data_IF_465728951142
#
_entry.id   IF_465728951142
#
_cell.length_a   1.000
_cell.length_b   1.000
_cell.length_c   1.000
_cell.angle_alpha   90.00
_cell.angle_beta   90.00
_cell.angle_gamma   90.00
#
_symmetry.space_group_name_H-M   'P 1'
#
loop_
_entity.id
_entity.type
_entity.pdbx_description
1 polymer ?
#
# COMPACT_ATOMS: atom_id res chain seq x y z
N UNK A 1 -16.06 9.05 0.97
CA UNK A 1 -14.97 8.10 1.30
C UNK A 1 -15.67 6.31 1.52
N UNK A 2 -15.40 5.78 0.19
CA UNK A 2 -16.72 4.29 0.51
C UNK A 2 -16.36 3.15 1.51
N UNK A 3 -17.51 2.87 2.47
CA UNK A 3 -17.13 1.82 3.07
C UNK A 3 -16.21 0.40 2.28
N UNK A 4 -16.77 0.12 1.55
CA UNK A 4 -16.51 -1.10 0.93
C UNK A 4 -14.77 -0.71 0.32
N UNK A 5 -13.57 -1.23 0.40
CA UNK A 5 -12.36 -1.15 -0.32
C UNK A 5 -12.36 -2.19 -1.48
N UNK A 6 -11.05 -2.07 -2.53
CA UNK A 6 -10.91 -3.27 -2.88
C UNK A 6 -8.92 -2.94 -2.75
N UNK A 7 -8.62 -4.25 -2.62
CA UNK A 7 -6.99 -4.23 -2.37
C UNK A 7 -6.13 -5.24 -3.69
N UNK A 8 -5.21 -4.36 -3.66
CA UNK A 8 -4.56 -5.13 -4.58
C UNK A 8 -2.78 -5.99 -4.29
N UNK A 9 -3.06 -7.07 -3.92
CA UNK A 9 -2.10 -7.43 -3.46
C UNK A 9 -1.11 -8.66 -3.87
N UNK A 10 -0.06 -8.12 -3.93
CA UNK A 10 1.13 -9.19 -4.12
C UNK A 10 1.73 -10.30 -2.64
N UNK A 11 1.53 -11.39 -3.21
CA UNK A 11 2.34 -12.30 -2.03
C UNK A 11 3.73 -11.76 -1.97
N UNK A 12 4.15 -11.82 -1.11
CA UNK A 12 5.51 -11.35 -0.86
C UNK A 12 6.07 -12.45 0.33
N UNK A 13 7.41 -12.75 -1.02
CA UNK A 13 8.19 -13.81 -0.05
C UNK A 13 9.73 -13.10 0.19
N UNK A 14 9.85 -12.66 1.17
CA UNK A 14 10.84 -11.64 1.55
C UNK A 14 11.20 -10.62 0.93
N UNK A 15 12.09 -9.78 0.50
CA UNK A 15 12.75 -8.41 -0.13
C UNK A 15 13.47 -8.87 -1.22
N UNK A 16 13.33 -8.38 -2.44
CA UNK A 16 14.31 -8.34 -3.60
C UNK A 16 15.08 -7.75 -3.81
N UNK A 17 15.55 -6.76 -3.03
CA UNK A 17 16.16 -5.74 -2.94
C UNK A 17 15.81 -4.73 -2.45
N UNK A 18 16.80 -3.98 -2.23
CA UNK A 18 16.86 -2.35 -1.59
C UNK A 18 15.72 -1.41 -2.35
N UNK A 19 15.05 -1.27 -3.69
CA UNK A 19 14.64 -0.22 -4.38
C UNK A 19 13.66 0.74 -3.39
N UNK A 20 13.86 1.18 -2.33
CA UNK A 20 13.09 2.10 -1.36
C UNK A 20 12.93 3.77 -1.81
N UNK A 21 14.12 4.07 -2.98
CA UNK A 21 13.74 5.24 -3.52
C UNK A 21 13.30 5.43 -4.54
N UNK A 22 12.88 4.38 -5.62
CA UNK A 22 11.76 3.70 -6.37
C UNK A 22 10.73 3.85 -6.10
N UNK A 23 10.56 2.78 -4.52
CA UNK A 23 9.26 2.27 -4.46
C UNK A 23 8.88 3.84 -3.57
N UNK A 24 8.95 4.66 -3.15
CA UNK A 24 8.87 6.14 -2.61
C UNK A 24 8.41 6.85 -3.92
N UNK A 25 8.84 7.03 -4.68
CA UNK A 25 8.28 7.68 -5.99
C UNK A 25 7.17 6.94 -6.85
N UNK A 26 7.15 5.65 -7.15
CA UNK A 26 6.33 4.98 -7.24
C UNK A 26 5.05 4.89 -6.13
N UNK A 27 5.36 4.88 -4.95
CA UNK A 27 3.80 4.79 -4.31
C UNK A 27 3.14 6.48 -4.76
N UNK A 28 3.95 7.33 -4.76
CA UNK A 28 3.63 8.49 -5.29
C UNK A 28 2.57 8.49 -6.43
N UNK A 29 3.07 8.05 -7.75
CA UNK A 29 2.45 7.42 -9.23
C UNK A 29 0.90 6.95 -9.04
N UNK A 30 1.43 5.61 -7.84
CA UNK A 30 0.02 5.21 -7.48
C UNK A 30 -0.91 5.70 -7.13
N UNK A 31 -1.00 6.66 -6.07
CA UNK A 31 -1.54 7.54 -5.73
C UNK A 31 -2.45 8.42 -6.69
N UNK A 32 -1.66 9.40 -7.32
CA UNK A 32 -2.05 10.12 -8.41
C UNK A 32 -2.63 9.25 -9.81
N UNK A 33 -2.40 8.46 -10.16
CA UNK A 33 -3.11 7.21 -10.85
C UNK A 33 -4.65 7.43 -10.22
N UNK A 34 -4.84 7.42 -9.20
CA UNK A 34 -6.05 6.91 -8.63
C UNK A 34 -7.04 8.41 -8.18
N UNK A 35 -6.47 9.47 -8.32
CA UNK A 35 -7.17 11.05 -8.42
C UNK A 35 -6.69 11.27 -7.44
N UNK A 36 -5.26 11.05 -6.58
CA UNK A 36 -5.39 11.93 -5.30
C UNK A 36 -4.15 12.15 -5.55
N UNK A 37 -3.83 12.72 -4.24
CA UNK A 37 -2.51 13.34 -3.46
C UNK A 37 -1.60 13.27 -2.72
N UNK A 38 -0.65 12.25 -2.72
CA UNK A 38 0.00 11.80 -1.83
C UNK A 38 -0.22 12.92 -0.24
N UNK A 39 -0.44 12.52 0.78
CA UNK A 39 -0.24 13.47 2.09
C UNK A 39 1.01 12.89 3.50
N UNK A 40 0.64 11.76 3.54
CA UNK A 40 1.06 11.43 4.34
C UNK A 40 2.02 9.81 4.39
N UNK A 41 3.49 9.57 4.97
CA UNK A 41 4.36 8.78 5.15
C UNK A 41 4.01 7.93 6.32
N UNK A 42 4.31 6.40 5.92
CA UNK A 42 4.63 6.04 7.71
C UNK A 42 5.90 5.24 6.87
N UNK A 43 6.75 5.21 8.09
CA UNK A 43 8.32 4.48 7.85
C UNK A 43 8.98 4.11 8.77
N UNK A 44 9.56 3.40 8.86
CA UNK A 44 10.77 2.60 9.81
C UNK A 44 11.55 3.98 10.21
N UNK A 45 11.89 5.08 9.74
CA UNK A 45 12.40 6.06 9.85
C UNK A 45 11.82 6.71 11.40
N UNK A 46 10.56 6.67 11.43
CA UNK A 46 9.40 6.86 12.73
C UNK A 46 9.98 6.10 13.65
N UNK A 47 10.71 6.30 14.77
CA UNK A 47 10.41 5.29 15.86
C UNK A 47 9.75 4.90 16.09
N UNK A 48 8.66 6.18 16.83
CA UNK A 48 7.58 6.11 16.89
C UNK A 48 6.29 5.35 16.65
N UNK A 49 6.58 5.10 15.55
CA UNK A 49 5.48 4.35 14.52
C UNK A 49 4.39 5.58 13.90
N UNK A 50 4.94 7.03 14.32
CA UNK A 50 3.89 8.21 13.90
C UNK A 50 3.93 8.31 12.39
N UNK A 51 3.17 8.81 11.54
CA UNK A 51 3.09 8.86 10.51
C UNK A 51 3.14 10.57 10.28
N UNK A 52 4.22 10.81 9.11
CA UNK A 52 4.59 11.99 8.86
C UNK A 52 4.27 12.34 7.23
N UNK A 53 3.92 13.96 7.66
CA UNK A 53 3.24 14.30 6.24
C UNK A 53 4.33 14.51 5.13
N UNK A 54 4.32 14.68 3.88
CA UNK A 54 4.86 14.50 2.70
C UNK A 54 5.83 15.96 2.59
N UNK A 55 4.75 16.69 3.13
CA UNK A 55 5.09 18.56 2.92
C UNK A 55 6.27 18.63 3.80
N UNK A 56 5.95 18.09 5.04
CA UNK A 56 7.14 18.49 6.47
C UNK A 56 8.43 17.52 6.17
N UNK A 57 8.55 16.57 5.40
CA UNK A 57 9.53 15.22 5.61
C UNK A 57 9.85 14.90 4.79
N UNK A 58 9.84 15.26 3.29
CA UNK A 58 9.64 14.43 2.53
C UNK A 58 11.40 14.21 1.85
N UNK A 59 12.22 15.41 2.56
CA UNK A 59 13.79 16.08 2.25
C UNK A 59 14.69 14.05 3.47
N UNK A 60 13.81 14.88 4.94
CA UNK A 60 13.83 13.74 5.27
C UNK A 60 13.72 12.02 5.28
N UNK A 61 12.83 11.90 4.55
CA UNK A 61 13.14 10.59 4.28
C UNK A 61 13.31 9.99 3.44
N UNK A 62 13.57 10.99 1.96
CA UNK A 62 14.79 10.32 0.98
C UNK A 62 15.96 10.64 1.61
N UNK A 63 16.83 11.36 2.21
CA UNK A 63 17.90 11.00 2.96
C UNK A 63 18.13 9.90 3.77
N UNK A 64 16.60 9.32 4.79
CA UNK A 64 16.61 8.04 4.97
C UNK A 64 16.75 6.86 4.56
N UNK A 65 16.19 6.92 3.33
CA UNK A 65 16.12 5.54 2.40
C UNK A 65 17.57 5.87 1.26
N UNK A 66 18.22 6.87 1.46
CA UNK A 66 19.54 6.71 0.38
C UNK A 66 20.73 5.71 1.42
N UNK A 67 20.72 6.21 2.79
CA UNK A 67 21.25 6.34 3.55
C UNK A 67 21.40 5.39 5.14
N UNK A 68 20.40 4.85 4.92
CA UNK A 68 20.32 3.84 5.96
C UNK A 68 20.57 2.17 5.84
N UNK A 69 21.08 1.82 6.90
CA UNK A 69 21.79 0.37 6.67
C UNK A 69 20.68 -0.60 6.61
N UNK A 70 19.00 -0.29 6.75
CA UNK A 70 17.70 -1.01 6.83
C UNK A 70 17.09 -0.26 6.53
N UNK A 71 16.01 -0.37 5.37
CA UNK A 71 14.81 0.14 5.44
C UNK A 71 13.66 -1.54 5.99
N UNK A 72 12.77 -1.07 6.83
CA UNK A 72 11.94 -1.99 6.89
C UNK A 72 10.44 -1.79 6.39
N UNK A 73 10.15 -0.59 6.44
CA UNK A 73 8.88 -0.45 5.80
C UNK A 73 8.53 0.85 5.00
N UNK A 74 8.33 1.15 4.36
CA UNK A 74 7.67 2.39 3.83
C UNK A 74 6.18 2.25 3.30
N UNK A 75 4.89 3.21 3.92
CA UNK A 75 4.03 3.65 3.46
C UNK A 75 3.72 4.86 2.46
N UNK A 76 2.52 4.97 2.14
CA UNK A 76 1.98 6.55 1.81
C UNK A 76 0.74 6.40 1.61
N UNK A 77 -0.21 7.45 1.59
CA UNK A 77 -1.14 7.62 1.80
C UNK A 77 -1.74 8.93 1.73
N UNK A 78 -2.75 9.10 0.98
CA UNK A 78 -4.03 9.96 1.02
C UNK A 78 -4.54 10.16 2.11
N UNK A 79 -4.86 10.83 2.35
CA UNK A 79 -5.79 11.29 4.06
C UNK A 79 -6.77 12.67 3.71
N UNK A 80 -8.10 12.90 4.13
CA UNK A 80 -8.64 13.49 3.77
C UNK A 80 -8.25 15.01 4.98
N UNK A 81 -8.62 16.18 4.74
CA UNK A 81 -7.81 17.30 5.99
C UNK A 81 -8.82 16.77 6.85
N UNK A 82 -9.94 16.17 7.33
CA UNK A 82 -10.78 16.22 8.37
C UNK A 82 -10.52 14.43 8.87
N UNK A 83 -9.42 14.04 8.70
CA UNK A 83 -9.59 12.38 8.86
C UNK A 83 -9.69 12.27 10.78
N UNK A 84 -10.08 11.15 11.04
CA UNK A 84 -9.52 10.90 12.42
C UNK A 84 -8.86 10.05 12.79
N UNK A 85 -8.99 9.02 12.26
CA UNK A 85 -7.95 7.61 12.44
C UNK A 85 -7.67 7.03 10.83
N UNK A 86 -5.82 7.90 10.72
CA UNK A 86 -5.28 7.52 9.76
C UNK A 86 -5.40 6.16 9.10
N UNK A 87 -4.93 5.27 9.77
CA UNK A 87 -5.20 3.85 9.54
C UNK A 87 -6.80 2.91 8.92
N UNK A 88 -7.52 3.94 8.70
CA UNK A 88 -8.64 3.74 8.49
C UNK A 88 -9.49 4.52 7.56
N UNK A 89 -9.06 5.85 7.28
CA UNK A 89 -9.68 7.33 7.06
C UNK A 89 -9.10 7.51 5.51
N UNK A 90 -7.99 6.89 4.89
CA UNK A 90 -7.53 6.98 3.74
C UNK A 90 -7.99 6.78 2.43
N UNK A 91 -8.23 8.18 1.67
CA UNK A 91 -9.01 7.31 0.15
C UNK A 91 -8.01 6.64 -0.35
N UNK A 92 -6.59 6.59 -0.15
CA UNK A 92 -5.57 5.27 -0.64
C UNK A 92 -4.63 5.23 0.04
N UNK A 93 -3.62 4.01 0.29
CA UNK A 93 -3.03 3.27 0.80
C UNK A 93 -2.33 2.83 0.46
N UNK A 94 -0.93 2.92 0.45
CA UNK A 94 0.33 1.61 -0.66
C UNK A 94 1.19 1.80 0.39
N UNK A 95 1.52 0.12 0.31
CA UNK A 95 3.05 -0.12 1.46
C UNK A 95 3.03 -1.13 1.26
N UNK A 96 4.55 -1.24 1.50
CA UNK A 96 5.54 -2.36 1.03
C UNK A 96 6.52 -2.57 2.79
N UNK A 97 6.51 -3.59 2.93
CA UNK A 97 7.08 -4.19 4.43
C UNK A 97 7.36 -5.45 4.20
N UNK A 98 7.93 -6.20 5.00
CA UNK A 98 8.80 -7.65 4.62
C UNK A 98 7.41 -8.71 4.09
N UNK A 99 6.19 -8.60 4.60
CA UNK A 99 5.15 -9.21 4.10
C UNK A 99 3.78 -8.86 3.61
N UNK A 100 4.17 -7.47 3.15
CA UNK A 100 3.44 -6.85 2.73
C UNK A 100 3.54 -5.72 1.41
N UNK A 101 2.85 -5.84 0.24
CA UNK A 101 3.07 -4.94 -0.58
C UNK A 101 1.57 -4.95 -1.36
N UNK A 102 1.03 -4.15 -1.36
CA UNK A 102 -0.48 -3.81 -1.32
C UNK A 102 -1.13 -2.32 -1.74
N UNK A 103 -1.86 -2.54 -2.15
CA UNK A 103 -2.54 -0.81 -2.43
C UNK A 103 -3.97 -1.01 -2.16
N UNK A 104 -4.64 -0.37 -1.20
CA UNK A 104 -5.88 -0.16 -0.84
C UNK A 104 -6.53 0.93 -1.37
N UNK A 105 -7.78 1.00 -1.51
CA UNK A 105 -8.26 1.79 -2.72
C UNK A 105 -10.09 1.99 -2.10
N UNK A 106 -10.54 3.18 -2.48
CA UNK A 106 -12.02 3.10 -2.47
C UNK A 106 -12.85 2.08 -3.17
N UNK A 107 -13.45 1.12 -3.18
CA UNK A 107 -14.17 0.25 -4.66
C UNK A 107 -15.00 1.41 -5.34
N UNK A 108 -15.28 2.37 -5.45
CA UNK A 108 -15.33 2.98 -6.63
C UNK A 108 -14.29 3.71 -7.13
N UNK A 109 -13.58 4.12 -6.62
CA UNK A 109 -12.25 4.27 -7.77
C UNK A 109 -11.52 3.24 -8.40
N UNK A 110 -11.68 1.77 -7.92
CA UNK A 110 -11.38 0.57 -8.80
C UNK A 110 -12.00 0.79 -10.04
N UNK A 111 -10.74 0.27 -11.01
CA UNK A 111 -11.35 -0.19 -12.63
C UNK A 111 -10.05 -1.12 -13.37
N UNK A 112 -10.31 -1.60 -14.36
CA UNK A 112 -9.76 -2.11 -15.34
C UNK A 112 -8.46 -1.50 -15.56
N UNK A 113 -8.53 -0.35 -16.07
CA UNK A 113 -7.31 0.41 -16.43
C UNK A 113 -6.19 0.92 -15.42
N UNK A 114 -6.83 1.33 -14.17
CA UNK A 114 -5.43 1.13 -13.28
C UNK A 114 -5.02 -0.10 -12.72
N UNK A 115 -6.07 -0.84 -12.72
CA UNK A 115 -5.79 -2.48 -11.97
C UNK A 115 -4.35 -2.98 -12.81
N UNK A 116 -4.40 -2.47 -13.93
CA UNK A 116 -2.94 -3.25 -15.06
C UNK A 116 -1.76 -2.30 -14.49
N UNK A 117 -2.21 -1.58 -14.45
CA UNK A 117 -0.97 -0.29 -14.03
C UNK A 117 -0.72 -0.51 -13.09
N UNK A 118 -1.16 -0.62 -12.10
CA UNK A 118 -1.00 -1.04 -10.56
C UNK A 118 -0.24 -1.80 -10.37
N UNK A 119 -0.43 -3.40 -11.24
CA UNK A 119 0.16 -4.42 -10.95
C UNK A 119 1.45 -4.14 -11.65
N UNK A 120 1.66 -4.16 -12.77
CA UNK A 120 2.71 -3.33 -13.43
C UNK A 120 3.99 -2.91 -12.29
N UNK A 121 3.50 -1.83 -12.09
CA UNK A 121 4.02 -0.90 -10.80
C UNK A 121 4.61 -1.76 -10.03
N UNK A 122 3.75 -2.52 -8.94
CA UNK A 122 3.88 -3.56 -7.63
C UNK A 122 4.34 -4.23 -8.22
N UNK A 123 4.94 -5.26 -9.19
CA UNK A 123 5.78 -6.49 -9.73
C UNK A 123 6.68 -6.44 -9.36
N UNK A 124 7.06 -4.86 -9.75
CA UNK A 124 9.62 -4.58 -9.58
C UNK A 124 9.47 -5.00 -8.43
N UNK A 125 8.61 -4.93 -7.47
CA UNK A 125 8.71 -5.07 -5.77
C UNK A 125 9.03 -6.26 -5.07
N UNK A 126 8.52 -7.57 -5.95
CA UNK A 126 8.89 -8.75 -5.38
C UNK A 126 9.08 -10.12 -6.63
N UNK A 127 9.59 -11.03 -5.88
CA UNK A 127 10.19 -12.16 -6.98
C UNK A 127 8.93 -12.90 -7.53
N UNK A 128 8.25 -12.76 -6.27
CA UNK A 128 6.53 -13.59 -6.86
C UNK A 128 5.56 -13.00 -7.74
N UNK A 129 5.06 -13.12 -8.51
CA UNK A 129 4.46 -12.19 -9.33
C UNK A 129 2.60 -12.90 -8.88
N UNK A 130 2.74 -13.64 -8.30
CA UNK A 130 0.83 -13.80 -7.58
C UNK A 130 0.86 -12.74 -7.02
N UNK A 131 -0.61 -12.72 -7.55
CA UNK A 131 -1.42 -11.56 -6.53
C UNK A 131 -3.01 -12.14 -6.11
N UNK A 132 -3.20 -11.39 -5.45
CA UNK A 132 -4.62 -11.47 -5.36
C UNK A 132 -5.48 -10.34 -5.08
N UNK A 133 -6.92 -10.20 -5.92
CA UNK A 133 -7.41 -8.65 -5.64
C UNK A 133 -8.26 -9.15 -4.09
N UNK A 134 -8.68 -7.85 -3.85
CA UNK A 134 -10.14 -8.41 -2.87
C UNK A 134 -10.77 -7.43 -2.34
N UNK A 135 -12.20 -7.42 -1.96
CA UNK A 135 -12.79 -6.88 -1.48
C UNK A 135 -12.97 -7.22 0.18
N UNK A 136 -12.76 -5.63 0.83
CA UNK A 136 -13.21 -5.80 2.08
C UNK A 136 -13.93 -4.43 3.08
N UNK A 137 -14.73 -4.51 3.66
CA UNK A 137 -14.93 -3.23 4.66
C UNK A 137 -13.86 -2.35 5.26
N UNK A 138 -13.73 -1.59 5.52
CA UNK A 138 -12.84 -0.61 5.49
C UNK A 138 -12.32 -1.14 7.11
N UNK A 139 -13.44 -1.10 7.53
CA UNK A 139 -13.29 -0.88 9.57
C UNK A 139 -12.57 -2.40 9.95
N UNK A 140 -12.46 -3.15 8.75
CA UNK A 140 -12.08 -4.13 8.88
C UNK A 140 -10.62 -4.71 8.59
N UNK A 141 -10.04 -3.29 8.68
CA UNK A 141 -8.34 -3.13 7.97
C UNK A 141 -8.12 -4.18 7.23
N UNK A 142 -8.00 -3.42 6.08
CA UNK A 142 -7.61 -5.30 4.67
C UNK A 142 -6.33 -4.92 4.79
N UNK A 143 -5.40 -3.87 5.26
CA UNK A 143 -4.13 -4.80 5.49
C UNK A 143 -3.46 -5.34 6.15
N UNK A 144 -4.24 -6.68 7.33
CA UNK A 144 -4.46 -7.11 8.42
C UNK A 144 -3.96 -8.52 7.21
N UNK A 145 -5.51 -8.65 6.39
CA UNK A 145 -5.80 -9.61 5.49
C UNK A 145 -4.05 -9.69 4.55
N UNK A 146 -3.86 -8.72 3.70
CA UNK A 146 -2.74 -8.46 3.07
C UNK A 146 -1.81 -9.31 3.91
N UNK A 147 -1.35 -8.70 5.18
CA UNK A 147 -0.24 -9.41 5.50
C UNK A 147 -0.05 -10.63 5.70
N UNK A 148 -0.95 -11.65 5.55
CA UNK A 148 -1.50 -13.31 5.84
C UNK A 148 -1.32 -14.02 6.92
N UNK A 149 -1.05 -12.83 7.87
CA UNK A 149 -0.79 -13.46 9.91
C UNK A 149 -2.37 -14.18 10.13
N UNK A 150 -3.60 -13.64 9.41
CA UNK A 150 -4.80 -14.12 10.47
C UNK A 150 -5.54 -14.50 8.52
N UNK A 151 -5.89 -16.13 9.14
CA UNK A 151 -6.73 -16.54 8.16
C UNK A 151 -7.82 -15.86 7.31
N UNK A 152 -8.43 -16.16 6.02
CA UNK A 152 -9.61 -15.41 5.49
C UNK A 152 -10.90 -15.85 6.59
N UNK A 153 -10.80 -16.62 7.30
CA UNK A 153 -12.31 -16.79 8.11
C UNK A 153 -12.30 -15.93 9.16
N UNK A 154 -11.18 -15.06 8.92
CA UNK A 154 -11.33 -14.07 10.19
C UNK A 154 -11.87 -12.41 10.07
N UNK A 155 -12.09 -12.53 8.82
CA UNK A 155 -12.65 -11.57 8.05
C UNK A 155 -14.13 -11.96 7.56
N UNK A 156 -14.75 -10.99 7.98
CA UNK A 156 -16.30 -11.20 8.19
C UNK A 156 -16.58 -11.04 6.01
N UNK A 157 -16.30 -9.62 6.10
CA UNK A 157 -16.60 -9.02 4.33
C UNK A 157 -15.58 -9.39 3.37
N UNK A 158 -14.83 -9.85 4.11
CA UNK A 158 -13.85 -10.50 2.89
C UNK A 158 -14.03 -11.16 1.36
N UNK A 159 -13.85 -10.81 0.51
CA UNK A 159 -14.50 -11.05 -1.48
C UNK A 159 -13.28 -11.55 -1.63
N UNK A 160 -12.92 -12.47 -2.24
CA UNK A 160 -12.00 -12.55 -3.48
C UNK A 160 -12.50 -12.45 -4.65
N UNK A 161 -11.82 -11.00 -5.48
CA UNK A 161 -12.17 -11.17 -6.64
C UNK A 161 -11.66 -11.36 -7.51
N UNK A 162 -10.52 -11.58 -7.86
CA UNK A 162 -8.95 -12.00 -8.57
C UNK A 162 -8.24 -12.75 -8.35
N UNK A 163 -7.55 -13.66 -8.44
CA UNK A 163 -5.99 -14.19 -8.33
C UNK A 163 -5.60 -14.83 -9.60
N UNK A 164 -4.18 -14.74 -9.60
CA UNK A 164 -3.91 -14.47 -10.96
C UNK A 164 -2.12 -14.43 -10.65
N UNK A 165 -1.45 -15.06 -11.35
CA UNK A 165 0.11 -14.87 -11.40
C UNK A 165 0.26 -13.28 -13.13
N UNK A 166 1.23 -12.20 -12.05
CA UNK A 166 1.56 -11.45 -13.20
C UNK A 166 2.60 -11.27 -14.46
N UNK A 167 1.99 -11.77 -15.56
CA UNK A 167 2.97 -11.37 -16.92
C UNK A 167 2.89 -10.81 -17.41
N UNK A 168 4.25 -10.01 -17.83
CA UNK A 168 4.38 -8.68 -18.41
C UNK A 168 4.10 -9.32 -20.38
#
# INVERSE_FOLDING_TARGET
MDKETITISFNCEGFVDDKWNEWYEDSKTVIRLLGYEPTHIGSSYSKSGKILTVKRSEKKIINYLQSAERVEYLSMSSLPDDYSIAAFDYNVWVGRAVDVLCVVMNKSDYNAGNKDQILKILSKYTASKSYEIFEMDRSECPVLYAAKDNPASFFKTLKIIEEGVFDE
#
